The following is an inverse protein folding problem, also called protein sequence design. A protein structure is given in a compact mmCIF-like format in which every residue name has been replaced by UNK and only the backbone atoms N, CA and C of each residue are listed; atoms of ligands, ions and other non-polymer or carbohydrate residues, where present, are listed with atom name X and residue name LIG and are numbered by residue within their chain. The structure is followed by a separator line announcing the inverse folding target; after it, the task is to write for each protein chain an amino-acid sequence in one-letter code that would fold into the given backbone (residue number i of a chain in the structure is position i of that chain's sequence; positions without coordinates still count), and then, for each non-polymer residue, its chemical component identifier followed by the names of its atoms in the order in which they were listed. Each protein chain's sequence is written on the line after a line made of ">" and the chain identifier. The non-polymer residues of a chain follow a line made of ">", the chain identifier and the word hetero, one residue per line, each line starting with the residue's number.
data_IF_500210209794
#
_entry.id   IF_500210209794
#
_cell.length_a   1.000
_cell.length_b   1.000
_cell.length_c   1.000
_cell.angle_alpha   90.00
_cell.angle_beta   90.00
_cell.angle_gamma   90.00
#
_symmetry.space_group_name_H-M   'P 1'
#
loop_
_entity.id
_entity.type
_entity.pdbx_description
1 polymer ?
#
# COMPACT_ATOMS: atom_id res chain seq x y z
N UNK A 1 -11.81 -0.53 6.47
CA UNK A 1 -10.64 -0.02 6.15
C UNK A 1 -9.49 -0.23 7.00
N UNK A 2 -8.82 -0.98 7.03
CA UNK A 2 -7.45 -1.67 7.06
C UNK A 2 -6.10 -0.88 7.19
N UNK A 3 -5.51 -0.57 8.43
CA UNK A 3 -4.14 0.25 8.61
C UNK A 3 -3.28 -0.79 8.66
N UNK A 4 -2.50 0.11 8.29
CA UNK A 4 -0.72 -0.60 7.80
C UNK A 4 0.27 0.19 7.96
N UNK A 5 1.70 -0.46 7.43
CA UNK A 5 2.58 0.42 7.57
C UNK A 5 3.48 0.06 6.49
N UNK A 6 4.07 0.92 5.08
CA UNK A 6 4.64 0.52 4.30
C UNK A 6 5.93 0.03 4.71
N UNK A 7 6.26 -1.62 3.73
CA UNK A 7 7.38 -2.10 4.19
C UNK A 7 8.57 -1.60 3.09
N UNK A 8 8.52 -1.06 1.88
CA UNK A 8 8.73 -0.38 1.59
C UNK A 8 7.79 -0.32 -0.16
N UNK A 9 8.73 0.90 -0.95
CA UNK A 9 7.91 1.21 -2.01
C UNK A 9 8.83 1.54 -3.21
N UNK A 10 8.59 1.52 -3.83
CA UNK A 10 9.90 1.37 -6.14
C UNK A 10 8.82 2.48 -6.34
N UNK A 11 9.67 3.82 -6.42
CA UNK A 11 8.91 4.97 -6.99
C UNK A 11 9.18 4.56 -8.82
N UNK A 12 10.58 4.14 -9.16
CA UNK A 12 10.70 3.85 -10.67
C UNK A 12 9.80 2.65 -11.22
N UNK A 13 9.40 1.47 -10.31
CA UNK A 13 8.67 1.07 -10.54
C UNK A 13 7.61 0.68 -10.81
N UNK A 14 6.63 1.35 -9.75
CA UNK A 14 5.68 1.67 -9.29
C UNK A 14 4.90 0.83 -8.35
N UNK A 15 5.34 0.29 -7.42
CA UNK A 15 4.47 -0.60 -6.91
C UNK A 15 5.67 -1.22 -5.64
N UNK A 16 4.78 -1.57 -4.51
CA UNK A 16 5.76 -2.00 -2.87
C UNK A 16 4.22 -2.83 -2.28
N UNK A 17 4.96 -3.16 -0.87
CA UNK A 17 4.19 -3.54 -0.09
C UNK A 17 3.94 -3.19 1.39
N UNK A 18 2.78 -3.66 1.66
CA UNK A 18 2.76 -2.85 3.06
C UNK A 18 2.04 -3.74 3.80
N UNK A 19 2.73 -3.55 5.46
CA UNK A 19 2.44 -5.07 6.64
C UNK A 19 1.16 -4.17 6.72
N UNK A 20 0.23 -5.11 7.25
CA UNK A 20 -0.65 -4.73 7.86
C UNK A 20 -1.09 -4.78 9.34
N UNK A 21 -1.37 -3.98 9.91
CA UNK A 21 -1.50 -4.02 11.47
C UNK A 21 -1.73 -5.42 12.25
N UNK A 22 -2.61 -5.88 11.54
CA UNK A 22 -3.31 -7.01 12.19
C UNK A 22 -2.28 -8.41 12.37
N UNK A 23 -1.21 -8.07 11.50
CA UNK A 23 0.32 -9.65 10.92
C UNK A 23 -0.48 -10.01 10.16
N UNK A 24 -1.25 -9.80 9.57
CA UNK A 24 -1.19 -10.70 8.30
C UNK A 24 -0.20 -10.93 7.35
N UNK A 25 -0.25 -11.22 6.14
CA UNK A 25 0.67 -11.47 4.91
C UNK A 25 0.35 -9.96 4.03
N UNK A 26 2.00 -9.43 3.81
CA UNK A 26 1.76 -8.33 3.04
C UNK A 26 1.27 -8.40 2.45
N UNK A 27 0.84 -6.97 1.64
CA UNK A 27 -0.23 -6.47 0.95
C UNK A 27 0.56 -5.72 -0.16
N UNK A 28 0.18 -6.46 -1.70
CA UNK A 28 0.71 -5.58 -2.84
C UNK A 28 -0.06 -3.97 -2.96
N UNK A 29 1.10 -3.10 -3.02
CA UNK A 29 0.24 -1.94 -3.61
C UNK A 29 1.13 -1.26 -4.74
N UNK A 30 0.12 -0.76 -5.66
CA UNK A 30 0.46 -0.79 -6.93
C UNK A 30 0.45 1.08 -6.87
N UNK A 31 1.21 1.75 -7.80
CA UNK A 31 1.22 3.35 -7.57
C UNK A 31 -0.53 4.02 -8.12
N UNK A 32 -0.75 3.18 -8.62
CA UNK A 32 -2.52 3.78 -8.90
C UNK A 32 -3.51 3.45 -8.00
N UNK A 33 -3.38 2.81 -7.15
CA UNK A 33 -4.42 3.07 -5.19
C UNK A 33 -3.84 3.95 -4.84
N UNK A 34 -2.65 4.29 -5.07
CA UNK A 34 -2.51 5.64 -4.07
C UNK A 34 -3.35 6.86 -4.24
N UNK A 35 -3.97 7.38 -3.32
CA UNK A 35 -5.03 8.77 -3.45
C UNK A 35 -4.27 9.71 -2.48
N UNK A 36 -3.38 10.47 -3.05
CA UNK A 36 -2.76 11.33 -3.04
C UNK A 36 -2.68 12.53 -4.02
N UNK A 37 -2.66 13.74 -3.66
CA UNK A 37 -3.00 14.48 -4.34
C UNK A 37 -1.61 14.61 -4.72
N UNK A 38 -1.04 14.86 -6.15
CA UNK A 38 0.20 15.41 -6.60
C UNK A 38 1.41 13.87 -6.76
N UNK A 39 2.38 13.76 -6.41
CA UNK A 39 3.36 12.98 -6.45
C UNK A 39 2.82 11.47 -5.99
N UNK A 40 2.76 10.14 -6.86
CA UNK A 40 2.33 9.21 -5.62
C UNK A 40 3.23 8.25 -5.66
N UNK A 41 3.42 8.27 -4.24
CA UNK A 41 4.68 7.82 -3.58
C UNK A 41 4.86 8.01 -2.18
N UNK A 42 5.00 6.65 -1.99
CA UNK A 42 4.79 6.13 -0.24
C UNK A 42 6.46 5.76 0.10
N UNK A 43 6.87 6.54 1.71
CA UNK A 43 7.85 6.00 2.11
C UNK A 43 8.10 4.82 3.52
N UNK A 44 9.11 4.46 3.13
CA UNK A 44 9.39 3.21 3.95
C UNK A 44 8.90 3.29 5.09
N UNK A 45 8.15 2.62 5.91
CA UNK A 45 7.36 2.40 7.40
C UNK A 45 6.32 3.92 7.69
N UNK A 46 6.44 4.98 6.46
CA UNK A 46 5.06 5.85 6.69
C UNK A 46 3.32 4.67 7.03
N UNK A 47 2.66 5.09 7.58
CA UNK A 47 1.20 4.64 8.11
C UNK A 47 0.44 4.50 7.16
N UNK A 48 -0.33 4.12 6.57
CA UNK A 48 -1.37 4.28 5.30
C UNK A 48 -2.88 3.68 5.86
N UNK A 49 -3.32 4.22 5.51
CA UNK A 49 -5.31 3.10 5.64
C UNK A 49 -5.45 2.61 4.25
N UNK A 50 -6.09 1.89 3.97
CA UNK A 50 -6.21 1.20 2.40
C UNK A 50 -7.50 0.18 2.55
N UNK A 51 -8.03 -0.76 1.49
CA UNK A 51 -8.71 -1.92 1.56
C UNK A 51 -8.26 -3.11 0.48
N UNK A 52 -8.47 -4.07 1.41
CA UNK A 52 -7.60 -5.07 0.76
C UNK A 52 -8.83 -6.23 -0.19
N UNK A 53 -8.06 -6.35 -1.40
CA UNK A 53 -8.92 -6.64 -2.73
C UNK A 53 -7.95 -8.25 -2.94
N UNK A 54 -8.52 -9.00 -3.29
CA UNK A 54 -8.37 -10.04 -3.85
C UNK A 54 -7.78 -9.88 -5.57
N UNK A 55 -6.00 -9.42 -5.89
CA UNK A 55 -5.67 -9.57 -7.03
C UNK A 55 -5.08 -10.89 -7.59
N UNK A 56 -4.49 -10.70 -8.92
CA UNK A 56 -3.81 -11.67 -10.16
C UNK A 56 -2.55 -11.82 -8.79
N UNK A 57 -1.96 -11.34 -8.02
CA UNK A 57 -0.99 -12.08 -7.06
C UNK A 57 -1.08 -12.10 -6.00
N UNK A 58 -2.59 -12.06 -5.60
CA UNK A 58 -3.08 -12.14 -3.92
C UNK A 58 -3.46 -11.09 -3.43
N UNK A 59 -3.78 -10.60 -2.38
CA UNK A 59 -4.16 -9.26 -1.21
C UNK A 59 -3.33 -8.04 -2.21
N UNK A 60 -4.32 -7.26 -2.70
CA UNK A 60 -3.92 -6.46 -3.02
C UNK A 60 -4.63 -4.98 -2.52
N UNK A 61 -3.99 -3.76 -2.25
CA UNK A 61 -4.24 -2.82 -1.55
C UNK A 61 -4.64 -1.59 -2.52
N UNK A 62 -5.93 -1.47 -1.90
CA UNK A 62 -7.17 -0.45 -2.51
C UNK A 62 -7.22 1.24 -2.51
N UNK A 63 -6.71 2.07 -2.63
CA UNK A 63 -7.37 2.94 -1.85
C UNK A 63 -6.37 3.49 -0.82
N UNK A 64 -5.33 3.72 -1.40
CA UNK A 64 -3.91 3.53 -0.09
C UNK A 64 -4.08 5.21 0.06
N UNK A 65 -3.97 5.76 1.41
CA UNK A 65 -4.11 6.91 1.80
C UNK A 65 -3.32 7.07 3.32
N UNK A 66 -2.29 8.42 3.19
CA UNK A 66 -1.70 8.70 4.48
C UNK A 66 -2.63 8.75 5.65
N UNK A 67 -1.71 8.35 6.58
CA UNK A 67 -2.52 8.93 7.62
C UNK A 67 -1.70 9.37 8.89
#
# INVERSE_FOLDING_TARGET
>A
MVTGVVKWFNADKGFGFITPDDGGADVFAHFSAIQTSGYRSLDENQRVEFEVTQGPKGPQAEQVRPI
#
